data_IF_579179661480
#
_entry.id   IF_579179661480
#
_cell.length_a   1.000
_cell.length_b   1.000
_cell.length_c   1.000
_cell.angle_alpha   90.00
_cell.angle_beta   90.00
_cell.angle_gamma   90.00
#
_symmetry.space_group_name_H-M   'P 1'
#
loop_
_entity.id
_entity.type
_entity.pdbx_description
1 polymer ?
#
# COMPACT_ATOMS: atom_id res chain seq x y z
N UNK A 1 13.47 -1.48 1.36
CA UNK A 1 12.59 -2.91 2.36
C UNK A 1 13.94 -4.17 2.50
N UNK A 2 13.56 -4.59 3.57
CA UNK A 2 14.37 -5.77 4.11
C UNK A 2 15.19 -6.92 2.59
N UNK A 3 16.20 -6.56 2.11
CA UNK A 3 16.57 -7.45 0.71
C UNK A 3 17.19 -8.85 0.91
N UNK A 4 15.93 -9.36 1.69
CA UNK A 4 15.78 -10.96 1.81
C UNK A 4 14.41 -11.47 1.71
N UNK A 5 14.21 -12.59 0.71
CA UNK A 5 13.07 -13.14 0.14
C UNK A 5 12.81 -14.17 0.84
N UNK A 6 11.94 -14.64 1.74
CA UNK A 6 11.11 -16.51 2.15
C UNK A 6 10.67 -16.73 1.20
N UNK A 7 10.87 -18.14 1.03
CA UNK A 7 10.79 -19.20 -0.30
C UNK A 7 10.06 -19.94 -0.11
N UNK A 8 8.99 -20.64 -0.14
CA UNK A 8 8.74 -22.12 -0.17
C UNK A 8 8.16 -22.97 -1.23
N UNK A 9 8.16 -24.02 -1.13
CA UNK A 9 8.74 -24.71 -2.53
C UNK A 9 8.58 -26.55 -2.31
N UNK A 10 7.65 -27.18 -3.14
CA UNK A 10 7.27 -28.17 -3.43
C UNK A 10 6.81 -28.50 -4.53
N UNK A 11 6.78 -29.86 -4.60
CA UNK A 11 6.72 -30.64 -6.03
C UNK A 11 6.00 -32.34 -6.25
N UNK A 12 5.57 -32.82 -7.08
CA UNK A 12 5.26 -33.84 -6.92
C UNK A 12 4.21 -34.64 -8.50
N UNK A 13 3.81 -36.14 -8.42
CA UNK A 13 3.72 -36.38 -9.26
C UNK A 13 2.35 -37.55 -9.06
N UNK A 14 1.20 -37.69 -10.05
CA UNK A 14 0.65 -38.63 -9.89
C UNK A 14 0.75 -39.86 -11.01
N UNK A 15 1.09 -40.73 -9.72
CA UNK A 15 1.50 -41.53 -10.43
C UNK A 15 3.17 -41.40 -10.87
N UNK A 16 4.18 -42.28 -9.88
CA UNK A 16 5.44 -41.75 -9.96
C UNK A 16 6.48 -42.58 -10.83
N UNK A 17 6.89 -42.45 -12.12
CA UNK A 17 6.54 -41.17 -12.69
C UNK A 17 5.50 -41.22 -13.53
N UNK A 18 4.77 -40.10 -14.08
CA UNK A 18 3.14 -39.78 -14.19
C UNK A 18 3.09 -38.12 -14.25
N UNK A 19 2.21 -37.31 -14.40
CA UNK A 19 1.61 -36.12 -14.27
C UNK A 19 2.18 -35.44 -13.09
N UNK A 20 3.09 -34.88 -13.36
CA UNK A 20 3.63 -33.83 -12.09
C UNK A 20 3.74 -32.24 -12.83
N UNK A 21 4.06 -31.85 -11.37
CA UNK A 21 3.64 -30.35 -11.17
C UNK A 21 4.75 -29.76 -10.13
N UNK A 22 5.23 -28.74 -10.09
CA UNK A 22 6.35 -27.85 -9.35
C UNK A 22 5.51 -26.66 -8.48
N UNK A 23 5.63 -26.51 -7.54
CA UNK A 23 4.88 -25.00 -6.78
C UNK A 23 5.75 -24.32 -6.00
N UNK A 24 5.37 -23.03 -5.90
CA UNK A 24 6.45 -22.35 -5.11
C UNK A 24 5.59 -20.95 -4.65
N UNK A 25 5.70 -20.20 -3.85
CA UNK A 25 5.74 -18.52 -2.78
C UNK A 25 6.73 -18.11 -1.96
N UNK A 26 6.85 -16.88 -3.00
CA UNK A 26 7.65 -15.94 -2.24
C UNK A 26 7.09 -15.07 -0.99
N UNK A 27 7.96 -14.91 -0.16
CA UNK A 27 6.82 -14.06 0.88
C UNK A 27 8.37 -12.59 1.55
N UNK A 28 7.57 -11.39 1.01
CA UNK A 28 8.66 -10.52 2.26
C UNK A 28 9.18 -10.33 3.16
N UNK A 29 9.76 -9.77 4.25
CA UNK A 29 10.26 -10.10 5.51
C UNK A 29 9.13 -9.52 6.38
N UNK A 30 8.21 -9.24 6.16
CA UNK A 30 6.41 -9.09 6.60
C UNK A 30 5.78 -10.44 6.88
N UNK A 31 5.95 -11.60 5.84
CA UNK A 31 5.15 -12.24 5.97
C UNK A 31 4.70 -12.07 4.65
N UNK A 32 4.34 -11.17 4.10
CA UNK A 32 3.19 -10.74 2.43
C UNK A 32 3.71 -11.86 1.67
N UNK A 33 2.40 -12.26 1.25
CA UNK A 33 2.70 -12.85 -0.07
C UNK A 33 3.12 -11.91 -1.22
N UNK A 34 4.35 -12.48 -1.91
CA UNK A 34 4.75 -11.68 -3.42
C UNK A 34 4.32 -12.02 -4.47
N UNK A 35 4.51 -13.39 -4.58
CA UNK A 35 4.04 -14.42 -5.93
C UNK A 35 4.12 -15.75 -5.35
N UNK A 36 3.46 -16.27 -5.91
CA UNK A 36 2.71 -17.75 -6.14
C UNK A 36 2.96 -18.80 -7.70
N UNK A 37 3.74 -19.35 -7.36
CA UNK A 37 3.26 -20.15 -8.66
C UNK A 37 3.19 -21.86 -8.59
N UNK A 38 2.38 -22.41 -9.56
CA UNK A 38 2.17 -23.38 -9.62
C UNK A 38 2.55 -23.87 -10.85
N UNK A 39 3.74 -24.71 -11.46
CA UNK A 39 4.27 -24.86 -13.03
C UNK A 39 3.75 -26.76 -13.44
N UNK A 40 3.26 -26.80 -14.69
CA UNK A 40 2.64 -28.12 -14.95
C UNK A 40 3.88 -28.56 -15.64
N UNK A 41 4.21 -29.91 -15.29
CA UNK A 41 5.49 -30.35 -15.58
C UNK A 41 5.21 -31.39 -16.94
N UNK A 42 3.68 -31.84 -17.09
CA UNK A 42 3.67 -33.41 -18.13
C UNK A 42 3.87 -34.42 -17.24
N UNK A 43 4.78 -35.41 -17.77
CA UNK A 43 4.85 -36.42 -17.35
C UNK A 43 6.75 -36.60 -16.56
N UNK A 44 6.42 -36.65 -15.16
CA UNK A 44 7.66 -36.35 -14.47
C UNK A 44 8.02 -37.38 -13.22
N UNK A 45 8.76 -37.34 -12.17
CA UNK A 45 9.02 -37.87 -11.03
C UNK A 45 8.69 -36.71 -9.93
N UNK A 46 8.63 -37.27 -8.63
CA UNK A 46 8.12 -36.57 -7.84
C UNK A 46 9.52 -35.51 -7.33
N UNK A 47 11.24 -36.35 -7.24
CA UNK A 47 12.43 -35.47 -7.19
C UNK A 47 12.73 -34.76 -8.23
N UNK A 48 12.19 -34.68 -9.18
CA UNK A 48 12.49 -33.93 -10.47
C UNK A 48 11.23 -32.71 -10.55
N UNK A 49 10.52 -32.93 -9.93
CA UNK A 49 9.40 -31.98 -9.87
C UNK A 49 9.56 -30.93 -8.55
N UNK A 50 10.03 -31.83 -7.41
CA UNK A 50 10.48 -30.82 -6.19
C UNK A 50 11.83 -30.12 -6.79
N UNK A 51 12.85 -30.46 -7.58
CA UNK A 51 13.98 -29.44 -7.91
C UNK A 51 13.59 -28.55 -9.02
N UNK A 52 12.29 -28.83 -9.79
CA UNK A 52 12.35 -27.64 -10.56
C UNK A 52 11.11 -26.71 -10.02
N UNK A 53 10.82 -27.09 -8.92
CA UNK A 53 9.92 -26.21 -8.02
C UNK A 53 10.93 -24.96 -7.25
N UNK A 54 12.18 -25.54 -7.13
CA UNK A 54 13.03 -25.06 -6.18
C UNK A 54 13.70 -23.87 -7.57
N UNK A 55 13.72 -25.11 -8.29
CA UNK A 55 15.05 -24.12 -9.70
C UNK A 55 14.23 -22.82 -9.89
N UNK A 56 12.76 -22.96 -10.16
CA UNK A 56 11.97 -21.59 -10.59
C UNK A 56 11.72 -20.82 -9.58
N UNK A 57 11.74 -20.98 -8.46
CA UNK A 57 11.41 -20.39 -7.40
C UNK A 57 12.75 -19.37 -6.86
N UNK A 58 13.76 -19.85 -7.39
CA UNK A 58 15.41 -19.42 -7.06
C UNK A 58 15.52 -18.48 -7.91
N UNK A 59 14.84 -18.15 -9.54
CA UNK A 59 15.07 -17.83 -10.69
C UNK A 59 14.37 -16.39 -10.64
N UNK A 60 13.24 -16.86 -10.43
CA UNK A 60 12.15 -15.79 -9.84
C UNK A 60 12.59 -14.81 -8.70
N UNK A 61 13.13 -14.77 -7.77
CA UNK A 61 13.76 -14.55 -6.86
C UNK A 61 14.87 -13.30 -7.19
N UNK A 62 15.94 -13.82 -7.75
CA UNK A 62 17.07 -13.73 -8.77
C UNK A 62 16.51 -11.92 -9.77
N UNK A 63 15.35 -12.46 -10.52
CA UNK A 63 14.87 -11.77 -11.47
C UNK A 63 14.18 -10.59 -10.93
N UNK A 64 13.84 -10.60 -9.79
CA UNK A 64 13.24 -9.57 -8.98
C UNK A 64 14.20 -9.13 -7.77
N UNK A 65 15.38 -9.21 -7.94
CA UNK A 65 16.83 -8.57 -7.38
C UNK A 65 17.09 -8.95 -6.27
N UNK A 66 16.63 -9.69 -5.31
CA UNK A 66 16.96 -10.20 -3.95
C UNK A 66 18.22 -10.53 -4.04
N UNK A 67 18.92 -10.25 -2.74
CA UNK A 67 20.09 -10.23 -2.79
C UNK A 67 20.44 -11.93 -1.52
N UNK A 68 19.51 -11.87 -0.78
CA UNK A 68 18.92 -13.03 0.42
C UNK A 68 17.87 -13.46 0.43
N UNK A 69 18.17 -14.65 0.27
CA UNK A 69 17.17 -15.89 0.44
C UNK A 69 17.38 -17.22 1.08
N UNK A 70 15.68 -16.88 2.01
CA UNK A 70 15.88 -18.35 2.85
C UNK A 70 14.71 -19.51 2.06
N UNK A 71 14.67 -20.31 1.64
CA UNK A 71 14.29 -21.75 1.04
C UNK A 71 13.64 -22.50 2.67
N UNK A 72 12.37 -22.71 2.60
CA UNK A 72 11.90 -23.80 2.99
C UNK A 72 11.11 -24.63 2.27
N UNK A 73 11.10 -25.98 2.24
CA UNK A 73 10.69 -27.46 1.63
C UNK A 73 10.65 -28.58 2.37
N UNK A 74 9.57 -29.31 2.25
CA UNK A 74 9.47 -30.52 2.80
C UNK A 74 10.42 -31.69 2.22
N UNK A 75 10.75 -31.73 1.69
CA UNK A 75 12.06 -32.18 0.77
C UNK A 75 13.16 -32.65 1.44
N UNK A 76 12.97 -33.60 2.69
CA UNK A 76 14.62 -33.98 3.18
C UNK A 76 15.58 -33.72 2.61
N UNK A 77 15.61 -34.65 1.54
CA UNK A 77 16.31 -35.06 0.82
C UNK A 77 17.11 -33.96 -0.10
N UNK A 78 16.26 -32.81 -0.60
CA UNK A 78 16.82 -31.77 -1.42
C UNK A 78 17.63 -30.73 -0.14
N UNK A 79 17.07 -30.50 0.77
CA UNK A 79 17.82 -30.17 1.73
C UNK A 79 19.07 -30.61 2.53
N UNK A 80 19.50 -31.65 1.81
CA UNK A 80 20.34 -32.30 2.50
C UNK A 80 21.42 -32.54 1.04
N UNK A 81 20.99 -32.33 0.09
CA UNK A 81 21.65 -32.55 -0.77
C UNK A 81 22.23 -31.30 -1.36
N UNK A 82 21.31 -30.01 -1.31
CA UNK A 82 21.62 -28.37 -1.62
C UNK A 82 22.79 -27.69 -0.64
N UNK A 83 22.93 -28.33 1.06
CA UNK A 83 23.50 -27.79 1.64
C UNK A 83 24.56 -28.76 1.72
N UNK A 84 24.97 -29.38 0.94
CA UNK A 84 25.78 -30.37 0.63
C UNK A 84 26.67 -31.53 1.21
N UNK A 85 25.46 -32.02 2.02
CA UNK A 85 25.35 -33.06 3.09
C UNK A 85 25.36 -34.59 2.26
N UNK A 86 24.74 -34.46 1.40
CA UNK A 86 24.37 -35.51 0.36
C UNK A 86 24.47 -35.60 -1.24
N UNK A 87 25.10 -36.48 -1.88
CA UNK A 87 25.57 -36.48 -2.99
C UNK A 87 24.19 -36.67 -3.90
N UNK A 88 24.33 -35.60 -5.22
CA UNK A 88 23.08 -36.08 -6.09
C UNK A 88 23.70 -37.06 -7.30
N UNK A 89 22.84 -38.53 -7.19
CA UNK A 89 23.14 -40.01 -8.24
C UNK A 89 22.49 -39.59 -9.37
N UNK A 90 21.52 -39.08 -8.94
CA UNK A 90 20.73 -39.24 -10.43
C UNK A 90 20.81 -38.72 -11.85
N UNK A 91 20.80 -39.21 -12.81
CA UNK A 91 21.41 -38.52 -14.23
C UNK A 91 20.29 -37.41 -14.37
N UNK A 92 19.59 -37.39 -13.83
CA UNK A 92 17.71 -36.82 -14.54
C UNK A 92 17.69 -35.44 -13.79
N UNK A 93 18.58 -35.67 -12.31
CA UNK A 93 18.69 -34.89 -11.24
C UNK A 93 20.10 -33.74 -11.41
N UNK A 94 21.07 -34.02 -11.60
CA UNK A 94 22.13 -33.78 -11.62
C UNK A 94 22.45 -32.46 -12.50
N UNK A 95 21.71 -32.27 -13.53
CA UNK A 95 21.51 -30.85 -14.51
C UNK A 95 20.90 -29.78 -13.80
N UNK A 96 19.49 -29.92 -13.13
CA UNK A 96 18.43 -29.04 -12.46
C UNK A 96 18.73 -28.95 -10.70
N UNK A 97 19.80 -30.03 -10.46
CA UNK A 97 20.49 -29.68 -9.31
C UNK A 97 21.46 -28.67 -9.12
N UNK A 98 22.66 -28.75 -10.12
CA UNK A 98 23.40 -27.93 -10.89
C UNK A 98 23.32 -26.45 -10.71
N UNK A 99 21.93 -26.05 -11.42
CA UNK A 99 21.46 -24.84 -11.57
C UNK A 99 20.87 -24.35 -10.77
N UNK A 100 20.68 -25.11 -9.82
CA UNK A 100 20.05 -24.69 -8.58
C UNK A 100 21.14 -23.90 -7.55
N UNK A 101 22.34 -24.82 -7.38
CA UNK A 101 23.44 -24.46 -6.54
C UNK A 101 24.23 -23.10 -7.17
N UNK A 102 24.20 -23.12 -8.74
CA UNK A 102 24.44 -21.63 -9.38
C UNK A 102 24.12 -20.75 -8.98
N UNK A 103 22.37 -20.79 -9.02
CA UNK A 103 21.92 -19.96 -8.17
C UNK A 103 22.02 -19.35 -6.77
N UNK A 104 22.04 -20.20 -6.23
CA UNK A 104 21.97 -20.14 -4.55
C UNK A 104 23.58 -19.61 -4.37
N UNK A 105 24.75 -19.90 -5.00
CA UNK A 105 25.87 -19.02 -5.10
C UNK A 105 25.72 -17.75 -5.53
N UNK A 106 25.11 -17.25 -6.52
CA UNK A 106 24.73 -16.31 -6.86
C UNK A 106 24.01 -14.63 -6.24
N UNK A 107 23.36 -15.46 -4.82
CA UNK A 107 23.00 -14.57 -3.81
C UNK A 107 24.06 -14.17 -2.81
N UNK A 108 23.85 -12.65 -2.42
CA UNK A 108 24.83 -12.39 -0.97
C UNK A 108 24.92 -13.26 0.13
N UNK A 109 23.28 -13.79 0.35
CA UNK A 109 23.47 -15.13 1.73
C UNK A 109 22.42 -15.85 0.95
N UNK A 110 22.06 -17.05 1.55
CA UNK A 110 21.02 -17.95 1.44
C UNK A 110 21.21 -18.87 2.57
N UNK A 111 19.77 -19.81 2.90
CA UNK A 111 19.96 -20.65 3.61
C UNK A 111 18.40 -21.40 3.08
N UNK A 112 18.96 -23.23 3.00
CA UNK A 112 17.60 -23.89 2.67
C UNK A 112 17.42 -24.91 4.21
N UNK A 113 16.13 -24.74 4.19
CA UNK A 113 15.80 -25.45 5.50
C UNK A 113 14.88 -26.28 5.41
N UNK A 114 14.68 -27.83 6.33
CA UNK A 114 13.75 -28.48 6.12
C UNK A 114 12.15 -28.08 6.63
N UNK A 115 10.91 -28.09 6.37
CA UNK A 115 9.72 -27.95 7.34
C UNK A 115 8.87 -29.14 7.49
N UNK A 116 8.07 -29.12 8.38
CA UNK A 116 6.86 -30.32 8.32
C UNK A 116 5.99 -29.89 6.84
N UNK A 117 5.53 -30.78 6.15
CA UNK A 117 4.35 -30.45 5.23
C UNK A 117 3.23 -29.52 5.86
N UNK A 118 2.60 -29.57 6.84
CA UNK A 118 1.75 -28.49 7.58
C UNK A 118 2.26 -27.14 7.61
N UNK A 119 3.35 -26.66 7.29
CA UNK A 119 4.31 -25.37 7.24
C UNK A 119 4.47 -25.47 5.52
N UNK A 120 4.16 -26.11 4.64
CA UNK A 120 4.16 -25.74 3.15
C UNK A 120 3.14 -26.02 2.43
N UNK A 121 1.88 -25.92 3.17
CA UNK A 121 0.59 -25.55 2.41
C UNK A 121 0.08 -24.74 1.31
N UNK A 122 1.33 -23.62 0.38
CA UNK A 122 0.35 -22.46 -0.06
C UNK A 122 1.29 -23.48 -1.26
N UNK A 123 2.74 -23.71 -1.45
CA UNK A 123 3.58 -24.35 -2.63
C UNK A 123 2.78 -25.88 -3.04
N UNK A 124 2.63 -26.38 -1.66
CA UNK A 124 1.56 -27.70 -2.57
C UNK A 124 0.61 -27.75 -2.86
N UNK A 125 -0.39 -26.48 -2.58
CA UNK A 125 -1.29 -26.48 -2.96
C UNK A 125 -1.35 -25.64 -4.79
N UNK A 126 -0.32 -25.01 -4.76
CA UNK A 126 -0.05 -24.73 -6.49
C UNK A 126 0.64 -26.29 -7.14
N UNK A 127 1.20 -26.42 -6.60
CA UNK A 127 1.86 -27.69 -7.49
C UNK A 127 0.92 -28.60 -7.33
N UNK A 128 -0.45 -28.94 -6.81
CA UNK A 128 -1.47 -29.27 -7.27
C UNK A 128 -2.54 -28.83 -8.29
N UNK A 129 -2.68 -27.74 -8.04
CA UNK A 129 -3.39 -26.54 -8.48
C UNK A 129 -3.06 -27.24 -10.03
N UNK A 130 -1.51 -27.16 -10.11
CA UNK A 130 -1.00 -26.81 -11.87
C UNK A 130 -1.25 -28.48 -12.35
N UNK A 131 -1.30 -29.38 -11.47
CA UNK A 131 -1.44 -30.44 -11.74
C UNK A 131 -2.79 -31.08 -12.68
N UNK A 132 -3.62 -30.44 -11.89
CA UNK A 132 -5.17 -30.35 -11.64
C UNK A 132 -5.54 -29.87 -12.85
N UNK A 133 -4.90 -28.59 -13.02
CA UNK A 133 -5.29 -27.65 -14.44
C UNK A 133 -4.60 -28.20 -15.71
N UNK A 134 -3.76 -28.87 -15.81
CA UNK A 134 -2.82 -29.12 -16.64
C UNK A 134 -2.11 -27.80 -17.34
N UNK A 135 -1.86 -27.11 -16.32
CA UNK A 135 -1.73 -25.77 -17.20
C UNK A 135 -0.66 -24.76 -15.40
N UNK A 136 -0.03 -24.02 -15.79
CA UNK A 136 0.48 -23.02 -15.03
C UNK A 136 -0.45 -22.07 -14.14
N UNK A 137 -0.33 -22.32 -13.29
CA UNK A 137 -0.67 -20.93 -11.88
C UNK A 137 -0.16 -19.92 -11.61
N UNK A 138 -0.64 -18.84 -11.53
CA UNK A 138 -0.04 -17.93 -10.26
C UNK A 138 -1.11 -17.45 -9.71
N UNK A 139 -0.71 -16.91 -8.23
CA UNK A 139 -1.42 -16.34 -7.39
C UNK A 139 -0.36 -14.39 -7.43
N UNK A 140 -0.77 -13.44 -7.66
CA UNK A 140 -0.29 -12.85 -7.12
C UNK A 140 -0.09 -12.30 -5.97
N UNK A 141 0.69 -11.43 -5.21
CA UNK A 141 0.49 -11.25 -3.55
C UNK A 141 0.02 -9.95 -3.78
N UNK A 142 -0.58 -9.13 -2.42
CA UNK A 142 -0.71 -7.45 -2.63
C UNK A 142 0.83 -7.25 -2.14
N UNK A 143 1.56 -7.15 -3.00
CA UNK A 143 3.10 -6.63 -2.81
C UNK A 143 2.91 -5.24 -3.15
N UNK A 144 3.58 -4.01 -2.47
CA UNK A 144 3.09 -2.49 -3.23
C UNK A 144 4.29 -2.79 -4.33
N UNK A 145 4.26 -2.82 -5.49
CA UNK A 145 5.07 -2.28 -6.20
C UNK A 145 5.72 -1.09 -5.69
N UNK A 146 6.70 -0.67 -5.69
CA UNK A 146 7.35 0.80 -5.35
C UNK A 146 6.49 1.54 -5.45
N UNK A 147 5.99 2.70 -4.86
CA UNK A 147 4.93 3.50 -4.78
C UNK A 147 5.27 4.42 -5.76
N UNK A 148 4.24 4.66 -6.49
CA UNK A 148 4.56 5.71 -8.16
C UNK A 148 4.69 7.14 -7.48
N UNK A 149 5.36 7.90 -8.43
CA UNK A 149 5.23 9.06 -8.65
C UNK A 149 6.09 9.69 -7.40
N UNK A 150 6.39 11.60 -7.14
CA UNK A 150 6.73 11.81 -6.30
C UNK A 150 6.90 11.63 -4.87
N UNK A 151 8.07 11.22 -3.85
CA UNK A 151 8.17 11.49 -2.77
C UNK A 151 7.19 12.88 -2.11
N UNK A 152 6.49 12.90 -1.48
CA UNK A 152 5.76 14.06 -0.63
C UNK A 152 5.68 14.14 0.59
N UNK A 153 6.17 15.30 1.01
CA UNK A 153 6.37 16.00 2.28
C UNK A 153 4.85 16.06 2.64
N UNK A 154 4.60 15.42 3.17
CA UNK A 154 2.74 15.58 4.02
C UNK A 154 2.72 16.55 5.43
N UNK A 155 1.93 17.80 5.49
CA UNK A 155 1.62 18.90 6.59
C UNK A 155 0.79 18.30 7.08
N UNK A 156 0.49 17.17 7.93
CA UNK A 156 -1.04 16.55 8.78
C UNK A 156 -1.95 17.85 9.81
N UNK A 157 -2.86 18.31 9.29
CA UNK A 157 -3.90 19.01 10.55
C UNK A 157 -4.47 17.93 10.89
N UNK A 158 -4.64 18.37 12.07
CA UNK A 158 -6.12 17.37 12.97
C UNK A 158 -6.51 18.47 14.31
N UNK A 159 -8.02 17.89 14.56
CA UNK A 159 -8.68 18.71 15.70
C UNK A 159 -9.27 17.78 16.75
N UNK A 160 -9.17 16.66 16.01
CA UNK A 160 -10.14 15.56 16.95
C UNK A 160 -8.84 14.18 16.96
N UNK A 161 -9.40 12.58 16.98
CA UNK A 161 -8.96 11.60 17.18
C UNK A 161 -7.51 11.04 16.28
N UNK A 162 -7.60 11.50 15.41
CA UNK A 162 -6.49 11.24 14.28
C UNK A 162 -6.20 10.19 13.02
N UNK A 163 -7.82 9.63 13.35
CA UNK A 163 -8.00 7.87 12.17
C UNK A 163 -7.45 8.46 11.06
N UNK A 164 -7.89 9.56 10.47
CA UNK A 164 -7.42 9.91 9.13
C UNK A 164 -5.63 9.91 8.78
N UNK A 165 -5.39 10.22 9.60
CA UNK A 165 -3.86 10.13 9.86
C UNK A 165 -2.94 8.71 9.95
N UNK A 166 -3.82 8.50 10.76
CA UNK A 166 -3.27 7.10 11.22
C UNK A 166 -3.46 5.87 10.35
N UNK A 167 -4.66 6.41 9.16
CA UNK A 167 -4.60 5.47 7.95
C UNK A 167 -3.64 5.95 6.97
N UNK A 168 -3.25 7.00 6.64
CA UNK A 168 -2.03 7.94 5.88
C UNK A 168 -0.46 6.90 6.57
N UNK A 169 -0.33 6.87 7.49
CA UNK A 169 0.98 6.62 8.15
C UNK A 169 0.96 5.01 7.86
N UNK A 170 0.05 3.96 8.08
CA UNK A 170 -0.35 2.76 7.81
C UNK A 170 0.38 2.39 6.19
N UNK A 171 -0.57 3.44 5.44
CA UNK A 171 -0.37 3.18 3.99
C UNK A 171 0.90 3.58 3.85
N UNK A 172 1.65 4.41 4.02
CA UNK A 172 3.04 5.22 3.77
C UNK A 172 3.96 4.06 4.68
N UNK A 173 3.72 3.15 5.82
CA UNK A 173 4.84 2.22 6.41
C UNK A 173 4.38 0.87 5.14
N UNK A 174 3.32 0.84 4.74
CA UNK A 174 2.80 -0.47 4.29
C UNK A 174 3.53 -0.04 2.59
N UNK A 175 3.96 0.97 2.26
CA UNK A 175 4.97 1.04 0.88
C UNK A 175 3.73 1.33 -0.62
N UNK A 176 2.49 1.88 0.14
CA UNK A 176 1.31 1.89 -0.72
C UNK A 176 1.46 3.27 -1.03
N UNK A 177 1.59 4.15 -0.21
CA UNK A 177 1.54 5.58 -0.52
C UNK A 177 3.16 6.34 -0.67
N UNK A 178 3.42 6.97 -1.63
CA UNK A 178 4.53 7.28 -1.96
C UNK A 178 4.80 8.61 -1.10
N UNK A 179 5.04 8.50 -0.10
CA UNK A 179 4.98 10.13 0.90
C UNK A 179 5.42 10.01 2.68
N UNK A 180 5.49 10.63 3.43
CA UNK A 180 6.44 11.22 4.37
C UNK A 180 5.59 12.24 5.13
N UNK A 181 4.70 11.93 6.29
CA UNK A 181 4.50 12.97 7.12
C UNK A 181 5.71 13.80 7.86
N UNK A 182 5.76 15.07 7.25
CA UNK A 182 6.74 15.98 7.86
C UNK A 182 6.75 16.49 9.00
N UNK A 183 4.94 16.93 9.19
CA UNK A 183 4.44 17.70 10.31
C UNK A 183 3.27 17.41 10.57
N UNK A 184 2.69 16.66 11.67
CA UNK A 184 1.47 16.78 12.19
C UNK A 184 1.33 18.16 12.91
N UNK A 185 0.31 18.78 12.77
CA UNK A 185 0.01 19.65 13.55
C UNK A 185 -2.04 19.61 14.19
N UNK A 186 -1.57 19.58 15.47
CA UNK A 186 -3.04 19.66 16.41
C UNK A 186 -3.73 20.84 16.71
N UNK A 187 -4.62 21.33 16.53
CA UNK A 187 -5.36 22.74 16.98
C UNK A 187 -5.91 22.42 18.34
N UNK A 188 -5.93 21.34 19.20
CA UNK A 188 -6.20 21.37 20.58
C UNK A 188 -5.04 20.68 21.35
N UNK A 189 -4.52 21.18 22.37
CA UNK A 189 -3.29 20.57 23.59
C UNK A 189 -3.55 19.12 23.69
N UNK A 190 -4.98 18.89 24.38
CA UNK A 190 -5.89 17.34 24.72
C UNK A 190 -6.57 17.01 23.89
N UNK A 191 -5.95 16.38 22.98
CA UNK A 191 -6.94 15.28 22.20
C UNK A 191 -6.18 14.20 22.09
N UNK A 192 -6.92 12.73 21.39
CA UNK A 192 -6.23 11.65 20.98
C UNK A 192 -5.17 11.51 19.78
N UNK A 193 -5.86 12.77 19.26
CA UNK A 193 -4.80 12.97 18.23
C UNK A 193 -3.28 13.52 18.67
N UNK A 194 -3.00 14.15 19.40
CA UNK A 194 -1.37 14.36 20.17
C UNK A 194 -1.16 13.34 20.22
N UNK A 195 -1.62 12.03 21.43
CA UNK A 195 -1.17 10.84 21.80
C UNK A 195 -0.36 10.40 20.72
N UNK A 196 -1.47 10.10 19.51
CA UNK A 196 -1.31 9.41 18.53
C UNK A 196 -0.31 9.41 17.64
N UNK A 197 0.27 11.05 17.19
CA UNK A 197 1.14 11.66 16.52
C UNK A 197 2.43 10.73 17.31
N UNK A 198 2.37 11.23 18.40
CA UNK A 198 3.99 10.97 19.74
C UNK A 198 3.85 9.93 19.24
N UNK A 199 2.85 8.70 19.28
CA UNK A 199 3.05 7.16 19.55
C UNK A 199 3.79 6.65 18.00
N UNK A 200 2.91 7.20 17.28
CA UNK A 200 3.96 7.16 15.42
C UNK A 200 5.28 7.47 15.37
N UNK A 201 6.00 8.64 16.27
CA UNK A 201 7.38 8.98 15.72
C UNK A 201 6.90 10.37 15.13
N UNK A 202 5.80 10.89 14.57
CA UNK A 202 6.38 11.75 13.65
C UNK A 202 6.11 13.03 14.28
N UNK A 203 6.97 14.43 13.73
CA UNK A 203 6.78 15.61 14.08
C UNK A 203 5.91 15.96 14.63
N UNK A 204 5.66 17.00 15.57
CA UNK A 204 4.27 17.57 16.38
C UNK A 204 3.95 18.84 16.73
N UNK A 205 3.47 19.20 16.27
CA UNK A 205 3.31 20.93 16.59
C UNK A 205 1.86 21.28 17.04
N UNK A 206 1.87 21.87 18.16
CA UNK A 206 0.44 22.36 18.83
C UNK A 206 0.13 23.57 18.64
N UNK A 207 -1.05 24.26 17.63
CA UNK A 207 -1.26 25.47 17.44
C UNK A 207 -2.83 25.60 17.88
N UNK A 208 -2.94 26.73 18.86
CA UNK A 208 -4.52 26.27 19.24
C UNK A 208 -5.05 28.13 18.81
N UNK A 209 -5.63 28.06 17.78
CA UNK A 209 -6.35 28.76 18.20
C UNK A 209 -6.56 30.50 19.29
N UNK A 210 -6.94 29.82 19.75
CA UNK A 210 -7.10 30.73 21.53
C UNK A 210 -5.95 31.42 22.16
N UNK A 211 -4.72 30.66 21.37
CA UNK A 211 -3.53 31.32 21.98
C UNK A 211 -2.82 32.35 21.25
N UNK A 212 -3.53 32.64 19.89
CA UNK A 212 -3.31 34.00 18.79
C UNK A 212 -4.00 34.76 18.68
N UNK A 213 -3.53 36.06 18.31
CA UNK A 213 -4.55 37.17 18.79
C UNK A 213 -5.87 37.04 17.33
N UNK A 214 -5.55 36.87 16.52
CA UNK A 214 -6.59 36.52 15.62
C UNK A 214 -6.34 35.86 14.53
N UNK A 215 -7.06 35.59 13.65
CA UNK A 215 -7.23 34.77 12.36
C UNK A 215 -5.79 35.08 11.44
N UNK A 216 -5.60 35.62 11.36
CA UNK A 216 -4.73 36.56 10.57
C UNK A 216 -3.06 35.66 11.30
N UNK A 217 -2.77 35.66 12.14
CA UNK A 217 -1.88 35.49 13.19
C UNK A 217 -1.76 33.97 13.09
N UNK A 218 -3.15 33.19 13.27
CA UNK A 218 -3.27 31.57 13.34
C UNK A 218 -2.80 30.88 11.86
N UNK A 219 -3.19 31.57 10.74
CA UNK A 219 -3.00 31.24 9.63
C UNK A 219 -1.36 31.08 9.04
N UNK A 220 -1.04 32.79 9.48
CA UNK A 220 0.70 32.61 9.24
C UNK A 220 1.34 31.74 10.27
N UNK A 221 1.13 31.33 11.42
CA UNK A 221 2.06 30.41 12.40
C UNK A 221 1.79 29.36 11.41
N UNK A 222 0.70 28.47 10.77
CA UNK A 222 0.38 27.22 10.29
C UNK A 222 1.33 27.55 8.99
N UNK A 223 1.32 28.46 8.17
CA UNK A 223 2.73 28.56 7.29
C UNK A 223 3.64 28.92 7.04
N UNK A 224 4.16 29.37 8.56
CA UNK A 224 5.57 29.06 9.14
C UNK A 224 6.06 28.04 9.34
N UNK A 225 4.94 27.18 10.16
CA UNK A 225 5.33 25.60 10.37
C UNK A 225 5.45 24.45 8.87
N UNK A 226 4.71 24.78 8.21
CA UNK A 226 4.44 23.86 6.64
C UNK A 226 5.90 24.34 6.18
N UNK A 227 6.47 26.08 5.98
CA UNK A 227 7.50 26.14 5.03
C UNK A 227 8.47 25.87 5.94
N UNK A 228 9.29 26.11 6.77
CA UNK A 228 10.03 25.66 8.41
C UNK A 228 10.10 23.96 7.52
N UNK A 229 8.75 23.02 7.38
CA UNK A 229 9.13 21.60 7.03
C UNK A 229 9.25 21.50 5.75
N UNK A 230 9.03 22.32 4.87
CA UNK A 230 9.25 21.88 3.29
C UNK A 230 8.37 20.71 2.90
N UNK A 231 6.79 21.63 3.53
CA UNK A 231 5.58 20.22 2.97
C UNK A 231 5.14 20.70 1.46
N UNK A 232 5.19 19.56 0.90
CA UNK A 232 4.49 19.45 -0.69
C UNK A 232 3.46 19.67 -0.25
N UNK A 233 2.61 18.97 -0.01
CA UNK A 233 0.84 18.97 0.47
C UNK A 233 0.49 18.83 1.81
N UNK A 234 -0.65 19.88 1.65
CA UNK A 234 -1.19 19.96 3.09
C UNK A 234 -2.47 18.97 3.24
N UNK A 235 -2.47 18.09 4.19
CA UNK A 235 -4.14 17.12 4.48
C UNK A 235 -4.56 17.37 5.46
N UNK A 236 -5.87 18.10 5.23
CA UNK A 236 -6.91 18.32 6.76
C UNK A 236 -7.85 17.41 7.06
N UNK A 237 -6.75 16.43 7.61
CA UNK A 237 -7.41 15.03 8.42
C UNK A 237 -8.05 15.52 9.94
N UNK A 238 -9.28 15.45 9.66
CA UNK A 238 -10.89 16.12 10.18
C UNK A 238 -10.37 17.44 11.22
N UNK A 239 -9.64 18.71 10.30
CA UNK A 239 -9.08 19.61 10.66
C UNK A 239 -10.72 20.38 10.88
N UNK A 240 -10.68 21.25 11.69
CA UNK A 240 -11.81 22.23 12.67
C UNK A 240 -12.06 23.62 12.59
N UNK A 241 -10.51 24.11 12.19
CA UNK A 241 -10.58 25.59 12.30
C UNK A 241 -10.29 26.60 11.13
N UNK A 242 -11.12 27.51 10.57
CA UNK A 242 -10.76 28.51 9.67
C UNK A 242 -9.05 28.84 9.52
N UNK A 243 -8.72 28.88 8.67
CA UNK A 243 -7.41 29.42 8.82
C UNK A 243 -7.75 30.07 6.76
N UNK A 244 -6.56 31.02 6.97
CA UNK A 244 -6.54 31.59 5.68
C UNK A 244 -5.13 30.96 4.82
N UNK A 245 -5.70 30.70 3.47
CA UNK A 245 -4.76 29.70 2.69
C UNK A 245 -4.69 30.81 1.72
N UNK A 246 -2.98 30.93 1.76
CA UNK A 246 -2.38 31.64 0.78
C UNK A 246 -1.95 30.97 -0.73
N UNK A 247 -2.10 32.12 -1.52
CA UNK A 247 -2.28 31.45 -3.27
C UNK A 247 -0.89 30.73 -3.08
N UNK A 248 0.20 30.74 -2.44
CA UNK A 248 1.23 29.31 -2.49
C UNK A 248 0.77 27.95 -2.50
N UNK A 249 -0.34 28.15 -2.09
CA UNK A 249 -0.60 26.69 -1.41
C UNK A 249 -1.92 26.89 -2.25
N UNK A 250 -2.13 27.35 -3.06
CA UNK A 250 -3.23 26.89 -3.93
C UNK A 250 -3.19 25.31 -4.75
N UNK A 251 -4.41 24.89 -4.98
CA UNK A 251 -4.20 23.34 -5.58
C UNK A 251 -3.46 22.62 -4.40
N UNK A 252 -3.00 23.19 -3.41
CA UNK A 252 -1.83 21.78 -2.48
C UNK A 252 -2.39 22.06 -0.80
N UNK A 253 -3.65 22.38 -0.76
CA UNK A 253 -4.33 22.07 0.65
C UNK A 253 -5.58 20.82 0.02
N UNK A 254 -5.47 19.41 0.52
CA UNK A 254 -6.55 18.90 0.50
C UNK A 254 -7.55 19.03 1.65
N UNK A 255 -9.20 18.18 1.46
CA UNK A 255 -9.72 17.99 2.97
C UNK A 255 -10.35 16.79 2.73
N UNK A 256 -10.91 15.85 3.70
CA UNK A 256 -11.82 14.76 3.06
C UNK A 256 -13.08 15.46 3.98
N UNK A 257 -14.35 15.48 3.29
CA UNK A 257 -15.87 15.58 3.79
C UNK A 257 -16.05 14.19 4.04
N UNK A 258 -17.11 13.81 5.57
CA UNK A 258 -17.82 12.84 5.43
C UNK A 258 -18.89 13.00 4.36
N UNK A 259 -19.29 13.37 3.37
CA UNK A 259 -20.44 13.64 2.29
C UNK A 259 -20.15 13.43 1.14
N UNK A 260 -21.18 13.35 0.29
CA UNK A 260 -21.33 13.45 -1.13
C UNK A 260 -21.30 15.25 -1.45
N UNK A 261 -20.59 15.67 -1.85
CA UNK A 261 -20.27 17.41 -1.95
C UNK A 261 -21.05 17.26 -3.26
N UNK A 262 -21.72 18.82 -3.40
CA UNK A 262 -21.72 19.51 -2.78
C UNK A 262 -22.96 19.24 -1.07
N UNK A 263 -23.87 18.01 -1.39
CA UNK A 263 -24.86 17.78 0.16
C UNK A 263 -23.71 18.00 1.16
N UNK A 264 -24.23 18.43 1.94
CA UNK A 264 -23.95 17.90 3.80
C UNK A 264 -22.83 19.06 3.75
N UNK A 265 -22.42 19.72 2.67
CA UNK A 265 -21.10 20.27 3.06
C UNK A 265 -21.66 21.63 3.93
N UNK A 266 -20.14 22.80 3.95
CA UNK A 266 -20.16 23.78 4.32
C UNK A 266 -20.13 24.30 6.06
N UNK A 267 -20.60 25.40 6.83
CA UNK A 267 -20.52 25.80 8.66
C UNK A 267 -21.72 24.51 8.68
N UNK A 268 -20.93 24.72 10.32
CA UNK A 268 -21.89 23.22 10.69
C UNK A 268 -21.88 21.98 10.47
N UNK A 269 -21.48 21.49 9.32
CA UNK A 269 -21.27 19.98 8.99
C UNK A 269 -20.23 19.04 9.08
N UNK A 270 -19.80 18.88 10.31
CA UNK A 270 -18.79 18.22 10.05
C UNK A 270 -18.78 17.31 11.64
N UNK A 271 -18.12 16.05 11.67
CA UNK A 271 -18.65 14.94 12.64
C UNK A 271 -19.70 14.12 12.26
N UNK A 272 -20.91 13.93 13.01
CA UNK A 272 -21.42 13.05 13.63
C UNK A 272 -23.09 14.11 12.86
N UNK A 273 -22.58 15.47 12.94
CA UNK A 273 -23.51 16.18 12.38
C UNK A 273 -23.98 16.17 11.00
N UNK A 274 -22.99 15.88 10.13
CA UNK A 274 -22.76 15.33 8.77
C UNK A 274 -23.67 13.65 8.26
N UNK A 275 -23.65 12.88 9.57
CA UNK A 275 -24.16 11.59 9.57
C UNK A 275 -25.80 11.70 9.89
N UNK A 276 -25.93 12.35 10.78
CA UNK A 276 -27.21 12.62 11.78
C UNK A 276 -28.10 13.62 10.42
N UNK A 277 -27.50 14.39 9.61
CA UNK A 277 -28.36 15.10 8.73
C UNK A 277 -28.62 14.25 7.94
N UNK A 278 -27.74 13.50 6.79
CA UNK A 278 -27.93 12.32 6.32
C UNK A 278 -29.12 11.29 6.16
N UNK A 279 -29.33 10.90 7.68
CA UNK A 279 -29.94 10.00 8.13
C UNK A 279 -31.69 10.90 8.58
N UNK A 280 -31.49 11.88 8.60
CA UNK A 280 -32.83 12.72 9.15
C UNK A 280 -33.45 13.13 8.10
N UNK A 281 -32.68 13.37 6.75
CA UNK A 281 -32.95 13.66 5.26
C UNK A 281 -33.66 12.62 4.74
N UNK A 282 -33.48 11.01 5.42
CA UNK A 282 -33.92 9.56 4.95
C UNK A 282 -33.44 9.12 3.48
N UNK A 283 -31.52 10.02 3.51
CA UNK A 283 -31.06 9.09 2.67
C UNK A 283 -30.84 8.19 2.48
N UNK A 284 -30.42 7.43 0.80
CA UNK A 284 -30.36 5.91 1.16
C UNK A 284 -28.67 5.63 0.60
N UNK A 285 -28.20 6.98 0.14
CA UNK A 285 -26.61 6.89 -0.14
C UNK A 285 -26.15 8.10 0.27
N UNK A 286 -24.79 8.11 1.00
CA UNK A 286 -23.51 8.26 1.71
C UNK A 286 -22.65 8.35 0.89
N UNK A 287 -21.28 9.08 1.68
CA UNK A 287 -20.17 8.55 1.56
C UNK A 287 -19.15 10.09 1.22
N UNK A 288 -17.73 9.61 1.30
CA UNK A 288 -17.24 10.74 1.40
C UNK A 288 -16.67 11.56 0.24
N UNK A 289 -15.90 12.94 -0.26
CA UNK A 289 -15.36 13.35 -0.91
C UNK A 289 -14.17 13.96 -0.46
N UNK A 290 -13.63 13.87 -1.26
CA UNK A 290 -11.68 14.72 -1.18
C UNK A 290 -11.81 15.76 -1.98
N UNK A 291 -11.31 17.18 -1.50
CA UNK A 291 -11.47 17.78 -2.55
C UNK A 291 -9.95 19.25 -2.19
N UNK A 292 -9.83 19.93 -3.05
CA UNK A 292 -9.03 21.19 -3.11
C UNK A 292 -9.68 21.84 -1.94
N UNK A 293 -9.01 22.33 -0.97
CA UNK A 293 -9.39 23.31 -0.43
C UNK A 293 -9.48 25.06 -0.84
N UNK A 294 -10.58 25.47 -0.45
CA UNK A 294 -10.34 27.50 -0.82
C UNK A 294 -10.60 27.95 0.52
N UNK A 295 -10.96 29.37 0.56
CA UNK A 295 -11.33 30.43 1.74
C UNK A 295 -12.48 29.52 2.11
N UNK A 296 -13.36 29.22 1.54
CA UNK A 296 -15.00 29.00 1.52
C UNK A 296 -14.86 27.35 2.21
N UNK A 297 -15.48 27.02 2.84
CA UNK A 297 -16.03 25.72 3.47
C UNK A 297 -16.42 24.90 2.51
N UNK A 298 -15.45 23.42 2.16
CA UNK A 298 -16.14 22.70 1.38
C UNK A 298 -16.49 23.22 -0.24
N UNK A 299 -16.44 23.84 -0.60
CA UNK A 299 -16.61 24.67 -2.15
C UNK A 299 -15.22 24.45 -2.88
N UNK A 300 -14.25 23.73 -3.05
CA UNK A 300 -12.92 23.47 -3.58
C UNK A 300 -13.46 22.36 -4.57
N UNK A 301 -12.85 22.46 -5.24
CA UNK A 301 -12.54 21.70 -7.04
C UNK A 301 -12.23 19.79 -6.12
N UNK A 302 -13.47 19.00 -6.64
CA UNK A 302 -13.70 17.87 -5.91
C UNK A 302 -12.29 16.76 -6.94
N UNK A 303 -11.98 16.33 -6.21
CA UNK A 303 -10.87 15.20 -6.34
C UNK A 303 -11.24 14.02 -6.65
N UNK A 304 -11.89 13.22 -5.32
CA UNK A 304 -12.54 11.76 -5.65
C UNK A 304 -13.85 11.94 -4.34
N UNK A 305 -14.85 11.26 -5.12
CA UNK A 305 -15.84 10.25 -4.43
C UNK A 305 -15.90 9.44 -4.30
N UNK A 306 -16.51 8.71 -2.72
CA UNK A 306 -16.68 7.26 -2.76
C UNK A 306 -17.36 7.42 -1.90
N UNK A 307 -18.68 6.23 -2.56
CA UNK A 307 -20.56 6.41 -1.91
C UNK A 307 -20.52 4.88 -1.21
N UNK A 308 -21.37 4.89 0.11
CA UNK A 308 -21.99 3.87 0.48
C UNK A 308 -23.64 3.58 0.69
N UNK A 309 -23.85 2.43 0.82
CA UNK A 309 -25.37 2.79 1.64
C UNK A 309 -25.91 3.42 3.01
N UNK A 310 -26.47 4.44 2.52
CA UNK A 310 -27.46 4.26 4.38
C UNK A 310 -28.30 3.83 5.21
N UNK A 311 -28.74 3.21 5.56
CA UNK A 311 -29.50 1.71 5.85
C UNK A 311 -30.90 2.20 6.77
N UNK A 312 -31.93 1.92 6.91
CA UNK A 312 -33.07 2.01 7.22
C UNK A 312 -32.71 2.19 8.97
N UNK A 313 -31.75 1.23 9.57
CA UNK A 313 -31.52 1.10 10.70
C UNK A 313 -30.06 1.35 11.32
N UNK A 314 -29.50 2.81 10.61
CA UNK A 314 -28.22 3.06 11.02
C UNK A 314 -28.17 4.54 12.22
N UNK A 315 -27.68 4.34 12.82
CA UNK A 315 -27.43 5.26 13.62
C UNK A 315 -26.06 6.06 13.30
N UNK A 316 -26.21 7.25 13.44
CA UNK A 316 -24.96 8.36 13.37
C UNK A 316 -23.41 7.89 13.06
N UNK A 317 -23.11 7.11 14.54
CA UNK A 317 -22.00 6.36 14.30
C UNK A 317 -21.86 5.15 13.37
N UNK A 318 -23.08 4.19 13.31
CA UNK A 318 -22.87 3.15 12.24
C UNK A 318 -22.61 3.60 10.83
N UNK A 319 -23.14 4.70 10.72
CA UNK A 319 -23.15 5.20 9.59
C UNK A 319 -21.57 6.02 9.15
N UNK A 320 -21.38 6.51 10.15
CA UNK A 320 -19.79 6.93 10.55
C UNK A 320 -18.83 6.15 10.20
N UNK A 321 -18.44 4.93 10.82
CA UNK A 321 -18.00 3.96 10.70
C UNK A 321 -18.05 3.82 9.12
N UNK A 322 -19.11 3.41 8.64
CA UNK A 322 -19.04 2.42 6.84
C UNK A 322 -18.43 4.02 6.25
N UNK A 323 -18.79 5.33 6.42
CA UNK A 323 -18.30 6.37 5.47
C UNK A 323 -17.00 5.89 5.77
N UNK A 324 -16.24 6.30 7.15
CA UNK A 324 -14.71 6.52 7.06
C UNK A 324 -14.02 5.20 6.88
N UNK A 325 -14.67 3.99 6.40
CA UNK A 325 -14.35 2.99 5.66
C UNK A 325 -13.65 3.23 3.96
N UNK A 326 -14.80 3.99 3.68
CA UNK A 326 -14.64 4.68 2.15
C UNK A 326 -13.52 5.80 2.33
N UNK A 327 -13.27 6.49 3.46
CA UNK A 327 -12.25 7.69 3.62
C UNK A 327 -11.17 7.11 3.80
N UNK A 328 -10.75 5.96 4.46
CA UNK A 328 -9.69 5.23 4.15
C UNK A 328 -8.91 4.87 2.94
N UNK A 329 -10.19 4.63 2.04
CA UNK A 329 -9.15 4.32 0.39
C UNK A 329 -9.29 5.68 0.06
N UNK A 330 -10.43 6.90 -0.19
CA UNK A 330 -10.39 7.79 -0.80
C UNK A 330 -8.90 9.04 -0.98
N UNK A 331 -9.08 8.82 0.73
CA UNK A 331 -7.47 9.85 1.06
C UNK A 331 -5.96 9.56 0.45
N UNK A 332 -6.17 8.37 0.75
CA UNK A 332 -4.70 7.89 0.22
C UNK A 332 -4.32 8.16 -1.55
N UNK A 333 -5.63 7.48 -1.66
CA UNK A 333 -5.42 8.00 -3.61
C UNK A 333 -5.85 9.04 -4.28
N UNK A 334 -6.31 10.35 -3.79
CA UNK A 334 -5.75 11.67 -3.88
C UNK A 334 -4.89 12.27 -3.68
N UNK A 335 -3.79 11.54 -2.57
CA UNK A 335 -2.56 11.67 -2.17
C UNK A 335 -1.29 11.60 -3.67
N UNK A 336 -2.06 9.86 -3.89
CA UNK A 336 -1.00 9.20 -4.33
C UNK A 336 -1.47 9.89 -6.16
N UNK A 337 -2.77 10.44 -6.60
CA UNK A 337 -2.90 11.02 -8.01
C UNK A 337 -2.20 12.34 -8.22
N UNK A 338 -1.90 13.03 -6.68
CA UNK A 338 -1.19 14.09 -6.33
C UNK A 338 0.43 13.56 -6.80
N UNK A 339 0.54 12.89 -6.05
CA UNK A 339 1.89 12.60 -6.18
C UNK A 339 2.71 12.03 -7.63
N UNK A 340 1.62 11.34 -7.79
CA UNK A 340 2.07 11.14 -9.39
C UNK A 340 1.42 12.26 -10.71
N UNK A 341 1.71 13.86 -10.15
CA UNK A 341 1.16 14.87 -11.07
C UNK A 341 0.03 14.62 -11.99
N UNK A 342 -0.81 13.43 -11.47
CA UNK A 342 -2.20 13.58 -12.42
C UNK A 342 -3.35 14.23 -12.48
N UNK A 343 -3.09 14.83 -11.37
CA UNK A 343 -4.07 15.94 -11.35
C UNK A 343 -3.97 17.43 -11.55
N UNK A 344 -5.47 17.77 -12.93
CA UNK A 344 -4.89 19.78 -13.25
C UNK A 344 -6.77 19.77 -13.18
N UNK A 345 -6.50 21.36 -12.90
CA UNK A 345 -7.96 21.98 -12.45
C UNK A 345 -7.80 22.82 -13.69
N UNK A 346 -9.07 22.65 -13.79
CA UNK A 346 -9.54 23.78 -15.65
C UNK A 346 -10.96 23.91 -14.95
N UNK A 347 -11.71 25.76 -15.01
CA UNK A 347 -12.52 25.94 -14.52
C UNK A 347 -13.55 25.36 -13.13
N UNK A 348 -12.56 25.62 -12.32
CA UNK A 348 -12.98 25.14 -10.86
C UNK A 348 -13.19 23.55 -10.86
N UNK A 349 -12.78 22.73 -11.93
CA UNK A 349 -12.94 21.12 -11.92
C UNK A 349 -11.63 20.25 -11.92
N UNK A 350 -11.56 19.17 -11.62
CA UNK A 350 -10.31 18.26 -11.10
C UNK A 350 -10.67 17.61 -12.40
N UNK A 351 -9.93 17.51 -13.36
CA UNK A 351 -9.33 16.34 -14.23
C UNK A 351 -8.08 15.57 -13.99
N UNK A 352 -8.25 14.10 -14.10
CA UNK A 352 -7.29 13.43 -13.72
C UNK A 352 -6.97 12.38 -15.03
N UNK A 353 -5.25 12.56 -15.37
CA UNK A 353 -5.11 11.86 -16.47
C UNK A 353 -4.79 10.94 -16.04
N UNK A 354 -4.76 9.82 -17.39
CA UNK A 354 -4.56 8.48 -17.55
C UNK A 354 -3.06 8.24 -17.27
N UNK A 355 -2.46 7.41 -16.23
CA UNK A 355 -1.11 6.85 -16.35
C UNK A 355 -0.80 6.73 -17.35
N UNK A 356 0.39 7.76 -17.95
CA UNK A 356 1.42 7.64 -18.98
C UNK A 356 1.96 6.21 -19.03
N UNK A 357 2.15 5.44 -19.84
CA UNK A 357 3.47 4.39 -19.98
C UNK A 357 4.79 5.75 -20.68
N UNK A 358 5.06 5.62 -19.62
CA UNK A 358 6.60 6.67 -19.16
C UNK A 358 6.92 7.80 -20.45
N UNK A 359 6.09 8.45 -19.83
CA UNK A 359 6.98 9.65 -20.59
C UNK A 359 8.59 9.57 -20.38
N UNK A 360 8.83 9.57 -21.33
CA UNK A 360 10.63 10.13 -21.72
C UNK A 360 10.80 11.78 -21.19
N UNK A 361 12.01 11.84 -20.03
CA UNK A 361 12.03 13.19 -20.34
C UNK A 361 12.08 14.15 -21.39
N UNK A 362 11.76 15.16 -21.21
CA UNK A 362 11.49 16.50 -21.94
C UNK A 362 12.95 16.61 -22.01
N UNK A 363 13.59 17.25 -22.75
CA UNK A 363 14.54 17.97 -23.01
C UNK A 363 16.13 17.57 -22.51
N UNK A 364 17.12 16.65 -23.79
CA UNK A 364 18.06 16.73 -24.19
C UNK A 364 17.82 17.77 -25.61
N UNK A 365 18.59 18.81 -25.70
CA UNK A 365 18.74 19.11 -26.85
C UNK A 365 19.55 18.72 -28.17
N UNK A 366 19.42 17.96 -28.82
CA UNK A 366 20.33 17.89 -29.84
C UNK A 366 21.13 19.06 -30.51
N UNK A 367 22.32 19.10 -29.68
CA UNK A 367 23.40 19.38 -30.40
C UNK A 367 24.35 18.11 -31.16
N UNK A 368 23.85 18.30 -32.40
CA UNK A 368 25.25 17.88 -33.57
C UNK A 368 24.26 17.88 -34.68
#
# INVERSE_FOLDING_TARGET
MSNQITIYTDGGSRGNPGPGGSGYALYDSEGNLILGRGVYLGKTTNNVAEYTGMLEALRTASEMNFENVQVFTDSELMTKQLNGIYKVKSPNLKSIYKQCVELLDSFASWEVSHVYRENNKEADALANQAMDARADVEIEGDVPAEPKGKKLRLGVLISGGGRTMENIDKQIKAGKLNAEIAVAVCSRAKIKGVELTRKLGHKLEIVRKKDLPDLDAFSDRLVEIMDENRVDLIVQAGWLCLWKIPDKYDSRVMNIHPSLLPSFGGKGMWGNHVHQAVLDRGCKVSGCTVHFCTNEYDEGPIVIQRCCPAKPDDTPEKLASRVFAEECIAYPEAIRLFSEDRLSIRDGKVFIEEASASRKPRGQANLF
#
